data_IF_027106436758
#
_entry.id   IF_027106436758
#
_cell.length_a   1.000
_cell.length_b   1.000
_cell.length_c   1.000
_cell.angle_alpha   90.00
_cell.angle_beta   90.00
_cell.angle_gamma   90.00
#
_symmetry.space_group_name_H-M   'P 1'
#
loop_
_entity.id
_entity.type
_entity.pdbx_description
1 polymer ?
#
# COMPACT_ATOMS: atom_id res chain seq x y z
N UNK A 1 10.84 -13.99 -55.23
CA UNK A 1 11.64 -13.99 -55.01
C UNK A 1 11.53 -13.60 -53.43
N UNK A 2 11.78 -14.37 -52.77
CA UNK A 2 11.70 -14.67 -50.80
C UNK A 2 12.63 -13.70 -50.51
N UNK A 3 12.51 -12.71 -49.67
CA UNK A 3 13.29 -11.51 -49.32
C UNK A 3 13.79 -12.18 -47.87
N UNK A 4 14.85 -12.57 -47.70
CA UNK A 4 15.31 -13.23 -46.87
C UNK A 4 16.00 -12.13 -45.85
N UNK A 5 14.99 -11.18 -44.76
CA UNK A 5 15.45 -10.66 -44.26
C UNK A 5 16.06 -10.89 -42.59
N UNK A 6 17.59 -10.47 -42.93
CA UNK A 6 18.86 -10.53 -42.17
C UNK A 6 18.30 -10.66 -40.69
N UNK A 7 18.21 -11.84 -40.33
CA UNK A 7 18.41 -12.16 -38.58
C UNK A 7 19.65 -11.21 -38.25
N UNK A 8 20.18 -10.05 -37.89
CA UNK A 8 21.08 -9.73 -36.75
C UNK A 8 20.72 -9.28 -35.46
N UNK A 9 20.61 -10.23 -34.57
CA UNK A 9 20.31 -9.58 -32.91
C UNK A 9 20.15 -10.97 -32.14
N UNK A 10 19.61 -10.10 -30.79
CA UNK A 10 19.76 -11.50 -29.74
C UNK A 10 19.11 -13.32 -29.88
N UNK A 11 18.57 -12.87 -30.98
CA UNK A 11 18.23 -14.35 -31.64
C UNK A 11 18.59 -15.33 -32.11
N UNK A 12 20.36 -14.79 -32.59
CA UNK A 12 21.41 -15.79 -33.06
C UNK A 12 22.24 -16.07 -31.70
N UNK A 13 21.76 -16.05 -30.47
CA UNK A 13 22.85 -16.05 -29.55
C UNK A 13 22.04 -17.68 -29.14
N UNK A 14 22.95 -18.67 -28.41
CA UNK A 14 22.70 -19.77 -27.44
C UNK A 14 21.10 -19.93 -27.03
N UNK A 15 20.16 -20.73 -26.74
CA UNK A 15 19.21 -20.37 -25.69
C UNK A 15 19.35 -20.24 -24.83
N UNK A 16 20.87 -21.09 -24.03
CA UNK A 16 21.17 -20.73 -22.64
C UNK A 16 21.58 -19.30 -22.10
N UNK A 17 22.62 -18.28 -23.60
CA UNK A 17 23.03 -16.97 -23.11
C UNK A 17 21.68 -16.32 -23.18
N UNK A 18 20.46 -16.35 -23.84
CA UNK A 18 19.44 -15.59 -24.33
C UNK A 18 18.95 -15.46 -22.78
N UNK A 19 18.46 -16.92 -22.27
CA UNK A 19 17.83 -17.06 -20.43
C UNK A 19 18.41 -16.49 -19.72
N UNK A 20 19.94 -16.57 -19.61
CA UNK A 20 21.04 -16.05 -18.46
C UNK A 20 20.76 -13.80 -19.15
N UNK A 21 20.69 -13.70 -19.96
CA UNK A 21 20.70 -12.40 -20.37
C UNK A 21 19.37 -11.92 -19.23
N UNK A 22 18.07 -12.38 -19.90
CA UNK A 22 16.97 -12.06 -19.54
C UNK A 22 16.54 -12.55 -18.26
N UNK A 23 17.29 -13.33 -17.17
CA UNK A 23 17.29 -13.64 -15.61
C UNK A 23 17.58 -12.54 -15.33
N UNK A 24 19.44 -12.15 -15.58
CA UNK A 24 20.33 -11.51 -14.97
C UNK A 24 19.89 -10.04 -14.82
N UNK A 25 19.48 -9.63 -16.23
CA UNK A 25 19.79 -8.29 -16.47
C UNK A 25 17.81 -6.94 -17.04
N UNK A 26 17.22 -8.25 -16.94
CA UNK A 26 15.80 -7.63 -17.50
C UNK A 26 14.65 -7.84 -15.79
N UNK A 27 14.22 -6.98 -15.71
CA UNK A 27 12.88 -6.81 -14.73
C UNK A 27 12.27 -7.39 -15.51
N UNK A 28 10.43 -7.74 -14.27
CA UNK A 28 9.54 -8.19 -14.48
C UNK A 28 8.57 -7.46 -15.85
N UNK A 29 8.68 -6.21 -16.08
CA UNK A 29 8.28 -5.50 -16.46
C UNK A 29 9.16 -5.33 -18.21
N UNK A 30 10.06 -5.30 -18.25
CA UNK A 30 11.19 -5.76 -19.26
C UNK A 30 10.24 -7.21 -20.55
N UNK A 31 10.89 -8.14 -19.23
CA UNK A 31 10.51 -9.15 -19.67
C UNK A 31 8.51 -9.29 -20.11
N UNK A 32 7.76 -8.55 -19.48
CA UNK A 32 6.59 -8.46 -19.60
C UNK A 32 6.22 -8.11 -20.92
N UNK A 33 7.31 -7.06 -21.56
CA UNK A 33 7.17 -6.24 -22.93
C UNK A 33 7.76 -7.08 -24.22
N UNK A 34 8.97 -7.74 -23.71
CA UNK A 34 9.45 -8.78 -24.08
C UNK A 34 8.49 -9.67 -24.68
N UNK A 35 7.53 -9.98 -23.69
CA UNK A 35 6.59 -11.38 -23.80
C UNK A 35 5.36 -10.63 -25.01
N UNK A 36 5.21 -9.47 -24.89
CA UNK A 36 4.00 -8.96 -26.14
C UNK A 36 4.74 -9.01 -27.21
N UNK A 37 6.02 -8.38 -27.36
CA UNK A 37 6.37 -7.37 -28.27
C UNK A 37 7.10 -8.65 -29.73
N UNK A 38 7.58 -10.01 -29.20
CA UNK A 38 7.91 -11.08 -29.99
C UNK A 38 7.92 -12.44 -30.04
N UNK A 39 6.78 -12.66 -30.53
CA UNK A 39 6.90 -14.35 -30.55
C UNK A 39 7.61 -15.45 -30.57
N UNK A 40 8.39 -15.04 -30.91
CA UNK A 40 9.85 -15.60 -31.09
C UNK A 40 10.35 -15.40 -29.46
N UNK A 41 10.38 -14.81 -28.92
CA UNK A 41 11.08 -14.44 -27.65
C UNK A 41 9.92 -14.33 -26.57
N UNK A 42 8.83 -14.45 -26.55
CA UNK A 42 8.15 -14.63 -26.34
C UNK A 42 8.14 -15.89 -25.19
N UNK A 43 8.83 -16.92 -25.88
CA UNK A 43 9.04 -18.66 -25.23
C UNK A 43 9.84 -18.01 -24.11
N UNK A 44 10.90 -17.73 -24.44
CA UNK A 44 12.14 -17.26 -23.15
C UNK A 44 11.19 -16.53 -22.26
N UNK A 45 10.98 -15.01 -22.23
CA UNK A 45 10.23 -14.70 -21.36
C UNK A 45 9.83 -15.20 -20.49
N UNK A 46 8.41 -16.28 -21.40
CA UNK A 46 7.67 -17.00 -20.13
C UNK A 46 8.15 -17.58 -19.44
N UNK A 47 9.52 -18.71 -19.82
CA UNK A 47 10.15 -19.42 -19.11
C UNK A 47 10.90 -18.91 -17.85
N UNK A 48 11.43 -17.62 -18.68
CA UNK A 48 12.12 -16.82 -17.36
C UNK A 48 11.30 -16.56 -16.58
N UNK A 49 9.66 -15.87 -16.85
CA UNK A 49 8.72 -15.35 -16.10
C UNK A 49 8.01 -16.33 -14.99
N UNK A 50 7.72 -17.81 -15.57
CA UNK A 50 7.60 -18.73 -14.75
C UNK A 50 8.60 -19.37 -13.81
N UNK A 51 10.17 -19.44 -14.27
CA UNK A 51 10.76 -19.89 -13.08
C UNK A 51 11.82 -18.95 -12.42
N UNK A 52 11.39 -18.04 -12.43
CA UNK A 52 12.39 -16.69 -11.77
C UNK A 52 11.64 -16.19 -10.87
N UNK A 53 10.40 -15.96 -11.31
CA UNK A 53 9.05 -14.88 -10.60
C UNK A 53 8.18 -16.13 -10.09
N UNK A 54 7.77 -17.55 -10.55
CA UNK A 54 6.75 -18.28 -10.23
C UNK A 54 5.26 -17.93 -10.46
N UNK A 55 5.12 -17.00 -11.86
CA UNK A 55 3.81 -16.70 -12.57
C UNK A 55 3.74 -17.54 -13.40
N UNK A 56 2.20 -18.16 -13.16
CA UNK A 56 1.35 -18.91 -14.31
C UNK A 56 1.17 -17.47 -15.13
N UNK A 57 2.02 -17.96 -16.43
CA UNK A 57 1.37 -17.10 -17.44
C UNK A 57 0.01 -17.12 -18.28
N UNK A 58 -0.66 -18.42 -17.98
CA UNK A 58 -1.53 -18.82 -18.32
C UNK A 58 -2.65 -17.72 -17.87
N UNK A 59 -2.28 -16.89 -16.86
CA UNK A 59 -2.73 -15.75 -16.93
C UNK A 59 -2.16 -14.38 -17.21
N UNK A 60 -2.38 -13.59 -17.71
CA UNK A 60 -1.54 -12.20 -18.07
C UNK A 60 -2.10 -11.40 -17.17
N UNK A 61 -2.86 -11.46 -16.03
CA UNK A 61 -3.01 -10.75 -15.43
C UNK A 61 -2.32 -10.80 -13.97
N UNK A 62 -2.36 -12.24 -13.55
CA UNK A 62 -1.17 -12.24 -12.26
C UNK A 62 -0.10 -11.20 -12.89
N UNK A 63 0.71 -11.37 -13.88
CA UNK A 63 1.69 -10.68 -14.27
C UNK A 63 1.92 -9.41 -14.18
N UNK A 64 0.52 -8.54 -14.67
CA UNK A 64 0.21 -7.35 -15.06
C UNK A 64 0.02 -6.72 -13.44
N UNK A 65 -1.15 -7.77 -12.64
CA UNK A 65 -0.81 -6.94 -11.28
C UNK A 65 0.32 -6.99 -10.69
N UNK A 66 1.79 -8.05 -11.07
CA UNK A 66 2.53 -8.04 -10.08
C UNK A 66 3.22 -6.53 -10.38
N UNK A 67 3.72 -6.45 -11.52
CA UNK A 67 4.10 -5.61 -12.15
C UNK A 67 3.71 -4.15 -11.88
N UNK A 68 2.57 -4.05 -11.36
CA UNK A 68 1.80 -2.73 -10.83
C UNK A 68 2.55 -2.99 -9.71
N UNK A 69 2.49 -4.20 -8.80
CA UNK A 69 3.24 -4.13 -7.44
C UNK A 69 4.20 -3.69 -7.37
N UNK A 70 4.94 -3.83 -8.53
CA UNK A 70 6.53 -3.45 -8.13
C UNK A 70 6.93 -2.31 -8.42
N UNK A 71 6.08 -1.65 -9.27
CA UNK A 71 6.22 -0.37 -9.41
C UNK A 71 5.30 0.76 -8.13
N UNK A 72 4.19 0.03 -7.05
CA UNK A 72 4.07 0.89 -5.82
C UNK A 72 4.95 0.14 -5.34
N UNK A 73 5.53 -0.99 -5.05
CA UNK A 73 6.73 -0.92 -3.87
C UNK A 73 7.67 -0.05 -4.07
N UNK A 74 8.13 0.49 -5.16
CA UNK A 74 9.26 1.52 -5.83
C UNK A 74 8.96 2.35 -5.27
N UNK A 75 7.80 2.94 -5.82
CA UNK A 75 7.18 4.68 -5.40
C UNK A 75 7.26 4.45 -3.96
N UNK A 76 6.93 3.45 -3.17
CA UNK A 76 6.75 3.80 -1.65
C UNK A 76 8.28 3.54 -0.91
N UNK A 77 9.10 3.05 -1.80
CA UNK A 77 10.89 3.55 -1.03
C UNK A 77 11.06 5.02 -1.17
N UNK A 78 10.63 5.46 -2.91
CA UNK A 78 11.07 6.81 -2.77
C UNK A 78 10.23 7.68 -2.19
N UNK A 79 9.09 7.47 -1.34
CA UNK A 79 8.22 8.56 -1.13
C UNK A 79 9.06 8.80 0.08
N UNK A 80 9.66 7.84 1.08
CA UNK A 80 10.31 7.89 2.15
C UNK A 80 11.70 8.41 2.44
N UNK A 81 12.41 8.34 0.85
CA UNK A 81 13.73 9.08 1.02
C UNK A 81 14.07 9.84 0.92
N UNK A 82 12.54 11.06 0.37
CA UNK A 82 12.63 12.40 -0.06
C UNK A 82 12.91 13.47 1.39
N UNK A 83 14.07 13.73 1.88
CA UNK A 83 14.35 14.73 2.44
C UNK A 83 13.83 16.13 2.41
N UNK A 84 13.28 17.10 3.05
CA UNK A 84 12.22 18.06 3.33
C UNK A 84 13.56 18.80 2.79
N UNK A 85 14.03 19.24 1.73
CA UNK A 85 14.73 20.78 1.06
C UNK A 85 13.60 22.19 1.25
N UNK A 86 14.47 22.49 2.34
CA UNK A 86 14.23 23.89 3.19
C UNK A 86 13.59 25.42 1.91
N UNK A 87 12.92 25.88 2.12
CA UNK A 87 12.31 26.74 2.02
C UNK A 87 11.90 28.07 0.66
N UNK A 88 11.70 29.40 0.55
CA UNK A 88 10.69 29.60 0.69
C UNK A 88 9.67 31.09 0.22
N UNK A 89 8.46 30.79 0.84
CA UNK A 89 7.53 31.96 0.40
C UNK A 89 7.17 32.34 -0.81
N UNK A 90 5.78 31.93 -1.59
CA UNK A 90 4.93 33.60 -1.72
C UNK A 90 3.16 33.47 -1.72
N UNK A 91 2.89 34.21 -2.19
CA UNK A 91 1.68 34.83 -1.38
C UNK A 91 0.51 33.86 -1.81
N UNK A 92 -0.67 33.62 -1.49
CA UNK A 92 -2.04 33.17 -1.57
C UNK A 92 -2.82 33.90 -3.01
N UNK A 93 -3.64 33.43 -3.45
CA UNK A 93 -5.11 33.64 -3.82
C UNK A 93 -6.08 32.46 -4.14
N UNK A 94 -7.36 32.71 -4.09
CA UNK A 94 -8.48 31.90 -3.30
C UNK A 94 -9.10 30.64 -4.01
N UNK A 95 -9.79 30.38 -3.35
CA UNK A 95 -11.19 29.74 -3.71
C UNK A 95 -10.65 28.33 -4.30
N UNK A 96 -10.37 27.20 -3.67
CA UNK A 96 -10.68 25.11 -4.20
C UNK A 96 -10.73 24.81 -3.07
N UNK A 97 -11.86 24.15 -2.81
CA UNK A 97 -11.86 22.67 -1.83
C UNK A 97 -10.71 22.23 -1.49
N UNK A 98 -9.66 21.99 0.06
CA UNK A 98 -8.98 21.72 0.32
C UNK A 98 -9.26 20.24 0.65
N UNK A 99 -8.89 19.39 -0.20
CA UNK A 99 -8.29 17.81 -0.07
C UNK A 99 -7.11 17.71 0.10
N UNK A 100 -7.01 17.53 1.35
CA UNK A 100 -5.23 16.85 2.02
C UNK A 100 -3.92 16.81 0.42
N UNK A 101 -3.64 17.73 0.21
CA UNK A 101 -2.31 17.53 -0.88
C UNK A 101 -1.44 17.33 0.24
N UNK A 102 -0.98 16.00 0.53
CA UNK A 102 0.35 15.88 0.84
C UNK A 102 0.94 16.49 -0.61
N UNK A 103 1.80 17.64 0.29
CA UNK A 103 2.64 18.42 -0.78
C UNK A 103 3.86 17.42 -0.87
N UNK A 104 4.51 16.45 -1.88
CA UNK A 104 5.77 15.60 -1.72
C UNK A 104 5.28 14.37 -2.78
N UNK A 105 4.64 13.90 -3.62
CA UNK A 105 4.31 12.82 -3.99
C UNK A 105 4.57 13.51 -5.28
N UNK A 106 5.09 12.83 -6.40
CA UNK A 106 5.25 13.10 -8.07
C UNK A 106 3.95 12.56 -8.95
N UNK A 107 2.86 13.50 -8.50
CA UNK A 107 1.38 13.11 -9.23
C UNK A 107 1.48 12.57 -10.43
N UNK A 108 2.58 12.28 -11.42
CA UNK A 108 3.15 11.68 -12.33
C UNK A 108 3.52 10.16 -12.45
N UNK A 109 4.21 10.00 -11.35
CA UNK A 109 4.47 8.38 -10.77
C UNK A 109 3.16 7.72 -10.13
N UNK A 110 2.18 8.35 -9.35
CA UNK A 110 1.35 8.28 -9.00
C UNK A 110 0.48 7.40 -9.96
N UNK A 111 0.35 8.42 -11.23
CA UNK A 111 -0.88 8.38 -12.26
C UNK A 111 -0.14 7.44 -13.17
N UNK A 112 1.09 7.20 -13.29
CA UNK A 112 1.89 6.39 -14.62
C UNK A 112 1.29 4.92 -13.62
N UNK A 113 1.48 4.57 -12.50
CA UNK A 113 1.00 3.30 -11.35
C UNK A 113 -0.42 2.90 -11.82
N UNK A 114 -1.28 4.09 -11.63
CA UNK A 114 -2.84 4.04 -11.54
C UNK A 114 -3.15 3.47 -13.26
N UNK A 115 -2.21 4.10 -13.87
CA UNK A 115 -2.92 3.67 -15.58
C UNK A 115 -2.34 2.33 -16.01
N UNK A 116 -1.14 1.84 -15.31
CA UNK A 116 -0.76 0.45 -15.01
C UNK A 116 -1.95 -0.30 -14.28
N UNK A 117 -2.20 -0.03 -13.51
CA UNK A 117 -3.22 -1.18 -12.43
C UNK A 117 -4.58 -1.11 -13.46
N UNK A 118 -5.16 0.01 -14.11
CA UNK A 118 -6.32 0.06 -14.45
C UNK A 118 -5.75 -0.90 -15.69
N UNK A 119 -4.68 -1.14 -16.93
CA UNK A 119 -4.69 -1.41 -17.74
C UNK A 119 -4.49 -3.26 -17.57
N UNK A 120 -4.21 -3.44 -16.76
CA UNK A 120 -3.70 -4.37 -15.78
C UNK A 120 -5.17 -5.56 -15.84
N UNK A 121 -6.34 -4.66 -15.30
CA UNK A 121 -7.35 -4.77 -14.55
C UNK A 121 -8.02 -4.85 -16.14
N UNK A 122 -8.24 -4.06 -16.94
CA UNK A 122 -8.92 -3.86 -18.06
C UNK A 122 -8.18 -4.83 -19.24
N UNK A 123 -7.36 -5.25 -18.92
CA UNK A 123 -6.25 -6.60 -20.23
C UNK A 123 -7.56 -7.68 -20.49
N UNK A 124 -8.10 -7.86 -21.28
CA UNK A 124 -8.80 -9.45 -21.98
C UNK A 124 -9.58 -9.38 -22.76
N UNK A 125 -9.62 -10.28 -23.94
CA UNK A 125 -10.18 -10.09 -25.13
C UNK A 125 -11.38 -10.93 -25.81
N UNK A 126 -12.52 -10.63 -25.82
CA UNK A 126 -14.02 -11.01 -25.27
C UNK A 126 -14.29 -12.63 -25.64
N UNK A 127 -14.66 -13.51 -24.54
CA UNK A 127 -15.57 -14.73 -25.51
C UNK A 127 -17.23 -14.84 -24.22
N UNK A 128 -17.22 -14.29 -23.27
CA UNK A 128 -18.24 -14.45 -22.71
C UNK A 128 -18.31 -13.33 -21.13
N UNK A 129 -19.52 -12.69 -20.87
CA UNK A 129 -19.40 -11.69 -20.70
C UNK A 129 -19.73 -11.96 -19.18
N UNK A 130 -20.59 -13.14 -18.40
CA UNK A 130 -20.66 -13.38 -17.50
C UNK A 130 -19.26 -14.01 -16.94
N UNK A 131 -17.91 -14.07 -17.83
CA UNK A 131 -17.21 -14.76 -16.96
C UNK A 131 -16.31 -13.48 -16.82
N UNK A 132 -16.33 -12.84 -17.90
CA UNK A 132 -16.14 -11.32 -18.00
C UNK A 132 -16.23 -10.81 -16.49
N UNK A 133 -17.16 -10.39 -16.31
CA UNK A 133 -17.72 -10.13 -14.49
C UNK A 133 -17.46 -10.72 -13.38
N UNK A 134 -17.39 -12.03 -13.77
CA UNK A 134 -16.66 -12.61 -12.36
C UNK A 134 -15.09 -12.35 -12.48
N UNK A 135 -14.10 -12.27 -13.45
CA UNK A 135 -12.76 -11.97 -13.65
C UNK A 135 -12.70 -10.87 -13.15
N UNK A 136 -12.95 -9.89 -13.06
CA UNK A 136 -12.89 -8.21 -13.46
C UNK A 136 -12.81 -8.45 -11.60
N UNK A 137 -13.91 -8.52 -10.94
CA UNK A 137 -14.27 -8.75 -9.40
C UNK A 137 -13.07 -9.44 -9.10
N UNK A 138 -12.48 -10.64 -9.19
CA UNK A 138 -11.24 -11.35 -8.85
C UNK A 138 -9.95 -10.82 -8.95
N UNK A 139 -9.85 -9.41 -10.06
CA UNK A 139 -8.78 -8.96 -10.37
C UNK A 139 -8.70 -7.67 -9.82
N UNK A 140 -9.91 -6.99 -9.02
CA UNK A 140 -10.15 -5.67 -8.48
C UNK A 140 -9.93 -6.48 -6.91
N UNK A 141 -10.41 -7.48 -6.63
CA UNK A 141 -9.96 -7.99 -5.33
C UNK A 141 -8.51 -8.43 -4.54
N UNK A 142 -8.01 -9.15 -5.86
CA UNK A 142 -6.47 -9.18 -5.89
C UNK A 142 -5.66 -7.46 -5.39
N UNK A 143 -6.01 -6.84 -6.24
CA UNK A 143 -5.29 -5.34 -6.52
C UNK A 143 -5.86 -4.85 -5.19
N UNK A 144 -6.79 -4.82 -4.23
CA UNK A 144 -7.42 -4.36 -3.29
C UNK A 144 -5.99 -5.22 -1.92
N UNK A 145 -6.09 -6.65 -2.16
CA UNK A 145 -5.91 -7.57 -1.14
C UNK A 145 -4.10 -6.77 -0.89
N UNK A 146 -3.70 -6.82 -2.62
CA UNK A 146 -2.00 -6.08 -2.59
C UNK A 146 -1.89 -4.80 -1.97
N UNK A 147 -2.66 -3.83 -2.29
CA UNK A 147 -2.64 -2.16 -1.75
C UNK A 147 -2.57 -2.87 0.02
N UNK A 148 -3.52 -3.40 0.03
CA UNK A 148 -3.78 -3.67 1.78
C UNK A 148 -2.04 -3.67 2.10
N UNK A 149 -1.91 -5.31 1.57
CA UNK A 149 -0.65 -5.49 1.76
C UNK A 149 0.58 -4.97 2.11
N UNK A 150 0.84 -3.75 1.18
CA UNK A 150 1.89 -2.79 1.19
C UNK A 150 1.49 -1.92 2.17
N UNK A 151 0.23 -1.05 2.53
CA UNK A 151 -0.08 -0.33 3.34
C UNK A 151 0.26 -0.98 4.65
N UNK A 152 0.08 -2.00 5.15
CA UNK A 152 -0.35 -2.73 6.47
C UNK A 152 1.53 -3.64 6.25
N UNK A 153 1.77 -4.41 5.68
CA UNK A 153 2.83 -5.34 5.73
C UNK A 153 4.21 -4.78 5.79
N UNK A 154 4.13 -4.07 4.22
CA UNK A 154 5.44 -3.29 3.50
C UNK A 154 5.39 -1.87 5.18
N UNK A 155 4.45 -1.24 4.81
CA UNK A 155 4.51 -0.11 5.89
C UNK A 155 5.38 -0.87 7.24
N UNK A 156 5.28 -1.62 8.30
CA UNK A 156 5.24 -2.23 9.12
C UNK A 156 7.05 -2.79 9.45
N UNK A 157 6.89 -3.42 7.85
CA UNK A 157 8.32 -3.71 7.74
C UNK A 157 9.62 -2.80 7.60
N UNK A 158 8.97 -1.52 6.97
CA UNK A 158 9.96 -0.49 7.24
C UNK A 158 10.16 0.40 8.33
N UNK A 159 9.02 0.56 8.93
CA UNK A 159 8.70 1.03 10.53
C UNK A 159 9.96 0.01 11.55
N UNK A 160 10.05 -1.36 11.11
CA UNK A 160 10.80 -2.13 12.44
C UNK A 160 12.60 -1.96 11.52
N UNK A 161 12.78 -1.72 9.94
CA UNK A 161 14.42 -2.17 9.62
C UNK A 161 14.93 -0.49 10.03
N UNK A 162 14.36 0.56 10.19
CA UNK A 162 15.20 1.70 10.90
C UNK A 162 16.03 1.54 12.02
N UNK A 163 18.01 1.48 12.00
CA UNK A 163 18.19 1.81 13.65
C UNK A 163 17.57 2.38 13.98
N UNK A 164 17.51 2.49 15.72
CA UNK A 164 17.97 3.74 16.78
C UNK A 164 19.32 3.60 16.28
N UNK A 165 19.25 4.63 15.96
CA UNK A 165 20.79 5.40 15.56
C UNK A 165 21.86 4.97 17.28
N UNK A 166 22.55 4.42 16.94
CA UNK A 166 23.87 3.78 17.99
C UNK A 166 24.48 4.69 18.95
N UNK A 167 23.76 5.16 19.82
CA UNK A 167 24.99 6.04 21.16
C UNK A 167 24.38 4.87 22.38
N UNK A 168 25.18 4.76 23.61
CA UNK A 168 25.20 4.12 24.67
C UNK A 168 24.68 5.19 25.67
N UNK A 169 23.72 5.28 26.61
CA UNK A 169 23.19 6.13 27.20
C UNK A 169 23.67 7.50 27.90
N UNK A 170 23.43 8.83 27.27
CA UNK A 170 24.18 10.00 28.62
C UNK A 170 22.74 9.86 29.32
N UNK A 171 23.61 10.13 30.32
CA UNK A 171 23.12 10.75 31.58
C UNK A 171 22.58 12.39 31.05
N UNK A 172 21.00 12.37 31.89
CA UNK A 172 19.99 13.32 31.75
C UNK A 172 20.55 14.98 31.77
N UNK A 173 20.25 15.90 30.71
CA UNK A 173 20.56 16.88 30.38
C UNK A 173 19.82 17.38 29.63
N UNK A 174 18.97 18.56 29.50
CA UNK A 174 17.76 18.79 28.03
C UNK A 174 18.35 19.17 27.14
N UNK A 175 17.88 18.68 26.23
CA UNK A 175 17.77 19.79 24.57
C UNK A 175 16.79 18.77 23.60
N UNK A 176 15.76 19.77 23.26
CA UNK A 176 14.44 20.35 22.65
C UNK A 176 14.90 19.02 20.82
N UNK A 177 15.38 18.11 20.48
CA UNK A 177 16.11 17.78 18.96
C UNK A 177 14.83 16.68 19.19
N UNK A 178 14.81 15.76 20.08
CA UNK A 178 14.27 14.60 19.79
C UNK A 178 12.75 14.44 19.20
N UNK A 179 11.66 15.73 19.52
CA UNK A 179 10.49 15.46 19.20
C UNK A 179 9.95 15.80 17.71
N UNK A 180 10.92 16.75 16.92
CA UNK A 180 10.98 16.32 15.34
C UNK A 180 11.50 15.51 14.81
N UNK A 181 12.47 14.30 15.19
CA UNK A 181 12.44 12.80 13.79
C UNK A 181 11.23 12.20 14.11
N UNK A 182 10.52 11.93 15.53
CA UNK A 182 9.44 11.15 15.39
C UNK A 182 8.63 11.64 14.95
N UNK A 183 8.08 12.82 14.69
CA UNK A 183 7.12 13.59 13.83
C UNK A 183 7.08 12.83 12.53
N UNK A 184 7.80 13.31 11.67
CA UNK A 184 8.35 13.63 10.23
C UNK A 184 8.37 12.14 9.96
N UNK A 185 8.62 10.89 10.87
CA UNK A 185 8.71 9.64 10.19
C UNK A 185 7.27 8.82 10.55
N UNK A 186 6.34 9.30 11.67
CA UNK A 186 4.95 8.93 11.32
C UNK A 186 4.23 10.07 10.55
N UNK A 187 4.63 10.95 10.06
CA UNK A 187 4.30 11.40 8.87
C UNK A 187 4.23 10.88 7.39
N UNK A 188 6.01 10.56 7.13
CA UNK A 188 6.01 9.53 6.29
C UNK A 188 5.10 8.07 5.85
N UNK A 189 5.19 7.40 7.43
CA UNK A 189 4.24 6.42 6.91
C UNK A 189 2.89 6.67 6.98
N UNK A 190 2.00 7.74 7.58
CA UNK A 190 0.96 7.97 7.16
C UNK A 190 0.53 8.88 5.39
N UNK A 191 1.43 9.39 5.05
CA UNK A 191 1.64 9.63 3.55
C UNK A 191 1.65 8.63 2.48
N UNK A 192 2.68 7.67 3.15
CA UNK A 192 2.31 6.36 2.16
C UNK A 192 0.55 5.51 2.38
N UNK A 193 0.02 5.93 3.63
CA UNK A 193 -1.29 5.25 3.19
C UNK A 193 -2.10 5.98 2.68
N UNK A 194 -2.02 7.69 2.58
CA UNK A 194 -3.15 8.24 2.05
C UNK A 194 -2.42 7.67 0.43
N UNK A 195 -1.36 8.09 -0.20
CA UNK A 195 -1.29 7.36 -1.50
C UNK A 195 -1.93 6.11 -1.96
N UNK A 196 -1.65 5.06 -1.00
CA UNK A 196 -2.38 3.67 -0.60
C UNK A 196 -4.23 4.06 -1.34
N UNK A 197 -4.43 4.76 -0.47
CA UNK A 197 -5.75 5.24 -0.05
C UNK A 197 -6.34 5.87 -1.33
N UNK A 198 -5.66 6.82 -2.27
CA UNK A 198 -5.96 7.55 -3.47
C UNK A 198 -5.78 6.29 -4.89
N UNK A 199 -4.62 5.77 -4.45
CA UNK A 199 -4.88 4.22 -6.07
C UNK A 199 -6.33 3.80 -5.46
N UNK A 200 -6.55 3.31 -4.57
CA UNK A 200 -7.84 3.02 -4.33
C UNK A 200 -9.50 3.67 -4.43
N UNK A 201 -9.73 4.88 -4.39
CA UNK A 201 -10.35 6.11 -4.96
C UNK A 201 -9.68 6.12 -6.29
N UNK A 202 -8.93 6.16 -6.77
CA UNK A 202 -8.79 6.12 -8.53
C UNK A 202 -9.28 4.99 -9.11
N UNK A 203 -9.44 3.37 -8.77
CA UNK A 203 -9.54 2.78 -9.03
C UNK A 203 -11.28 2.32 -8.62
N UNK A 204 -11.76 3.00 -7.64
CA UNK A 204 -13.29 3.26 -7.78
C UNK A 204 -13.98 4.22 -8.42
N UNK A 205 -13.55 5.06 -8.69
CA UNK A 205 -13.89 6.04 -9.96
C UNK A 205 -13.49 5.19 -11.25
N UNK A 206 -12.40 4.42 -11.74
CA UNK A 206 -12.57 3.60 -12.97
C UNK A 206 -13.68 2.57 -12.98
N UNK A 207 -13.99 2.06 -11.87
CA UNK A 207 -14.42 1.11 -11.92
C UNK A 207 -16.52 1.29 -11.09
N UNK A 208 -16.86 1.93 -11.28
CA UNK A 208 -17.95 2.63 -10.76
C UNK A 208 -19.30 1.27 -10.12
N UNK A 209 -19.01 0.65 -11.42
CA UNK A 209 -19.93 -0.67 -10.53
C UNK A 209 -19.83 -1.75 -9.65
N UNK A 210 -18.54 -1.45 -9.63
CA UNK A 210 -17.67 -2.52 -9.05
C UNK A 210 -17.57 -1.75 -7.30
N UNK A 211 -17.73 -0.53 -7.29
CA UNK A 211 -17.28 0.10 -6.37
C UNK A 211 -17.63 -0.82 -4.58
N UNK A 212 -18.71 -1.32 -4.40
CA UNK A 212 -18.88 -1.76 -3.31
C UNK A 212 -17.64 -3.39 -2.98
N UNK A 213 -17.55 -3.72 -4.27
CA UNK A 213 -16.08 -4.77 -4.25
C UNK A 213 -15.24 -4.25 -3.71
N UNK A 214 -14.50 -3.17 -4.15
CA UNK A 214 -13.36 -2.42 -3.26
C UNK A 214 -13.91 -1.94 -1.72
N UNK A 215 -14.95 -1.32 -1.55
CA UNK A 215 -15.48 -1.34 -0.15
C UNK A 215 -14.87 -2.85 0.95
N UNK A 216 -15.64 -3.68 0.39
CA UNK A 216 -15.77 -5.01 1.29
C UNK A 216 -14.97 -5.75 1.01
N UNK A 217 -14.15 -5.73 0.48
CA UNK A 217 -12.44 -6.52 -0.08
C UNK A 217 -11.59 -5.97 1.40
N UNK A 218 -11.88 -4.67 1.31
CA UNK A 218 -10.79 -3.82 2.19
C UNK A 218 -11.39 -3.93 3.51
N UNK A 219 -12.55 -4.09 3.72
CA UNK A 219 -13.59 -3.82 5.20
C UNK A 219 -12.69 -5.49 5.25
N UNK A 220 -13.25 -6.27 4.88
CA UNK A 220 -12.92 -8.06 4.81
C UNK A 220 -11.37 -8.17 5.30
N UNK A 221 -10.55 -7.62 4.75
CA UNK A 221 -8.71 -7.78 4.67
C UNK A 221 -8.24 -6.77 6.25
N UNK A 222 -9.03 -5.81 6.46
CA UNK A 222 -9.19 -5.62 7.61
C UNK A 222 -9.23 -6.50 9.13
N UNK A 223 -10.59 -6.63 8.25
CA UNK A 223 -11.27 -7.87 9.94
C UNK A 223 -10.08 -9.13 9.86
N UNK A 224 -10.12 -9.90 9.04
CA UNK A 224 -9.52 -10.78 8.77
C UNK A 224 -8.04 -10.33 9.32
N UNK A 225 -7.11 -9.33 8.92
CA UNK A 225 -5.82 -9.09 10.00
C UNK A 225 -6.04 -9.06 11.33
N UNK A 226 -6.97 -8.20 11.92
CA UNK A 226 -7.27 -7.82 13.53
C UNK A 226 -7.51 -9.40 14.31
N UNK A 227 -8.08 -10.59 13.32
CA UNK A 227 -8.43 -11.57 13.66
C UNK A 227 -7.39 -12.46 14.27
N UNK A 228 -6.12 -12.41 12.59
CA UNK A 228 -5.44 -12.89 13.29
C UNK A 228 -4.12 -12.27 13.98
N UNK A 229 -4.34 -10.72 13.85
CA UNK A 229 -3.24 -9.96 14.97
C UNK A 229 -3.84 -10.37 16.51
N UNK A 230 -4.88 -10.62 16.56
CA UNK A 230 -5.47 -11.46 17.74
C UNK A 230 -4.68 -12.69 18.40
N UNK A 231 -4.36 -13.67 17.21
CA UNK A 231 -3.79 -14.90 17.60
C UNK A 231 -2.44 -14.88 17.81
N UNK A 232 -1.66 -13.73 16.96
CA UNK A 232 -0.27 -13.05 16.94
C UNK A 232 -0.10 -12.96 18.69
N UNK A 233 -0.63 -11.79 18.99
CA UNK A 233 -0.88 -11.54 20.26
C UNK A 233 -1.03 -12.57 21.10
N UNK A 234 -1.74 -12.97 21.53
CA UNK A 234 -2.09 -14.11 22.26
C UNK A 234 -1.13 -15.26 22.34
N UNK A 235 -0.32 -15.47 21.25
CA UNK A 235 1.11 -15.91 20.86
C UNK A 235 2.30 -15.93 22.07
N UNK A 236 3.04 -16.70 22.53
CA UNK A 236 4.55 -16.67 23.24
C UNK A 236 5.55 -15.94 21.56
N UNK A 237 5.90 -14.66 21.81
CA UNK A 237 6.48 -14.36 20.65
C UNK A 237 7.62 -13.54 21.27
N UNK A 238 8.78 -13.83 20.48
CA UNK A 238 9.49 -12.78 20.61
C UNK A 238 9.32 -11.43 20.98
N UNK A 239 10.36 -10.33 21.38
CA UNK A 239 9.91 -9.01 21.60
C UNK A 239 10.00 -8.43 20.02
N UNK A 240 10.73 -9.41 19.00
CA UNK A 240 10.59 -8.33 17.57
C UNK A 240 9.91 -9.01 17.06
N UNK A 241 9.21 -9.72 17.26
CA UNK A 241 7.50 -10.33 16.70
C UNK A 241 6.42 -9.53 17.35
N UNK A 242 6.34 -9.09 18.37
CA UNK A 242 5.49 -8.26 19.01
C UNK A 242 5.87 -7.01 18.80
N UNK A 243 7.06 -6.61 18.55
CA UNK A 243 7.01 -4.93 17.67
C UNK A 243 6.62 -4.93 16.34
N UNK A 244 7.00 -5.97 15.65
CA UNK A 244 6.35 -5.94 14.34
C UNK A 244 4.90 -5.68 14.25
N UNK A 245 4.51 -6.37 15.03
CA UNK A 245 3.06 -6.71 15.08
C UNK A 245 2.10 -5.60 15.43
N UNK A 246 2.77 -4.74 16.38
CA UNK A 246 2.26 -3.40 16.56
C UNK A 246 2.06 -2.50 15.51
N UNK A 247 3.56 -2.79 14.97
CA UNK A 247 3.90 -1.37 13.74
C UNK A 247 2.87 -1.83 13.04
N UNK A 248 2.63 -3.43 12.52
CA UNK A 248 1.35 -3.61 11.45
C UNK A 248 0.13 -2.97 11.73
N UNK A 249 -0.57 -3.14 13.17
CA UNK A 249 -1.57 -2.50 13.93
C UNK A 249 -1.45 -0.88 13.17
N UNK A 250 -0.62 0.02 13.76
CA UNK A 250 -0.26 1.37 13.51
C UNK A 250 -0.34 1.38 11.92
N UNK A 251 -0.43 0.62 11.06
CA UNK A 251 0.20 0.64 10.01
C UNK A 251 -1.37 0.80 9.04
N UNK A 252 -2.17 -0.47 9.80
CA UNK A 252 -3.43 -0.30 9.51
C UNK A 252 -4.76 0.69 10.21
N UNK A 253 -4.15 1.08 11.44
CA UNK A 253 -5.11 2.52 11.39
C UNK A 253 -4.73 3.61 10.81
N UNK A 254 -3.46 3.99 10.31
CA UNK A 254 -2.73 5.09 9.57
C UNK A 254 -4.03 4.67 7.91
N UNK A 255 -4.07 3.60 7.09
CA UNK A 255 -4.78 3.11 6.42
C UNK A 255 -6.27 3.56 6.32
N UNK A 256 -6.85 2.61 7.68
CA UNK A 256 -8.58 3.03 8.07
C UNK A 256 -8.52 4.23 7.79
N UNK A 257 -7.55 5.57 8.51
CA UNK A 257 -7.51 6.86 8.57
C UNK A 257 -7.76 7.20 7.62
N UNK A 258 -7.25 7.11 6.58
CA UNK A 258 -6.69 7.37 5.24
C UNK A 258 -7.89 7.22 4.36
N UNK A 259 -8.78 6.15 4.25
CA UNK A 259 -9.45 5.23 3.76
C UNK A 259 -10.88 5.91 4.21
N UNK A 260 -11.23 5.99 5.45
CA UNK A 260 -12.17 6.52 5.69
C UNK A 260 -12.65 8.39 5.52
N UNK A 261 -11.82 8.61 4.95
CA UNK A 261 -11.43 10.48 5.13
C UNK A 261 -11.69 9.97 3.26
N UNK A 262 -11.09 9.49 2.50
CA UNK A 262 -11.36 8.81 1.34
C UNK A 262 -12.53 8.41 0.61
N UNK A 263 -13.28 8.48 1.70
CA UNK A 263 -15.26 7.70 1.58
C UNK A 263 -14.81 6.83 1.12
N UNK A 264 -14.08 5.51 1.67
CA UNK A 264 -13.86 4.23 1.15
C UNK A 264 -15.06 3.55 2.27
N UNK A 265 -14.51 3.54 3.28
CA UNK A 265 -14.70 3.32 4.56
C UNK A 265 -15.87 4.04 5.31
N UNK A 266 -16.99 3.33 5.27
CA UNK A 266 -17.50 4.03 6.66
C UNK A 266 -17.53 3.98 7.73
N UNK A 267 -18.38 4.72 8.38
CA UNK A 267 -18.59 4.49 10.33
C UNK A 267 -18.37 2.90 10.17
N UNK A 268 -19.37 2.53 10.02
CA UNK A 268 -19.80 0.93 10.30
C UNK A 268 -18.66 -0.30 10.36
N UNK A 269 -17.89 0.19 9.13
CA UNK A 269 -16.50 -0.58 9.02
C UNK A 269 -15.30 -0.17 9.80
N UNK A 270 -15.41 0.98 10.13
CA UNK A 270 -14.75 1.67 11.09
C UNK A 270 -14.56 1.32 12.89
N UNK A 271 -15.88 1.37 12.85
CA UNK A 271 -16.50 0.99 14.52
C UNK A 271 -16.24 -0.26 14.87
N UNK A 272 -16.54 -1.32 13.83
CA UNK A 272 -16.07 -2.55 14.19
C UNK A 272 -14.91 -2.58 14.50
N UNK A 273 -13.89 -2.42 13.67
CA UNK A 273 -12.44 -2.86 13.88
C UNK A 273 -11.68 -1.76 14.59
N UNK A 274 -11.98 -0.73 15.28
CA UNK A 274 -11.75 0.06 16.40
C UNK A 274 -12.58 -1.05 17.71
N UNK A 275 -13.40 -1.07 17.85
CA UNK A 275 -14.13 -1.58 19.33
C UNK A 275 -13.09 -3.11 19.14
N UNK A 276 -12.89 -3.61 18.14
CA UNK A 276 -12.46 -4.93 18.08
C UNK A 276 -10.78 -4.92 18.95
N UNK A 277 -9.77 -3.79 17.85
CA UNK A 277 -8.70 -3.48 18.60
C UNK A 277 -8.84 -3.31 19.61
N UNK A 278 -9.81 -2.30 20.06
CA UNK A 278 -9.67 -1.91 21.86
C UNK A 278 -9.89 -3.07 22.66
N UNK A 279 -10.53 -4.83 22.66
CA UNK A 279 -11.09 -5.71 22.74
C UNK A 279 -9.32 -6.72 22.69
N UNK A 280 -8.70 -6.70 21.85
CA UNK A 280 -7.31 -7.08 21.54
C UNK A 280 -6.34 -6.59 22.49
N UNK A 281 -6.09 -5.16 22.60
CA UNK A 281 -5.73 -4.09 23.14
C UNK A 281 -6.10 -4.01 24.53
N UNK A 282 -5.92 -4.96 25.74
CA UNK A 282 -6.39 -5.04 26.83
C UNK A 282 -5.82 -4.14 27.76
N UNK A 283 -5.52 -3.89 29.10
CA UNK A 283 -5.14 -2.78 29.96
C UNK A 283 -3.63 -2.62 29.85
N UNK A 284 -3.39 -4.11 29.68
CA UNK A 284 -1.50 -3.95 29.61
C UNK A 284 -1.38 -3.38 28.83
N UNK A 285 -1.91 -2.74 27.26
CA UNK A 285 -1.42 -2.13 26.32
C UNK A 285 -2.10 -0.53 25.91
N UNK A 286 -2.22 -0.21 27.28
CA UNK A 286 -2.89 0.90 27.36
C UNK A 286 -2.56 1.95 26.81
N UNK A 287 -0.75 2.49 26.68
CA UNK A 287 -0.12 3.42 26.31
C UNK A 287 -0.45 3.36 24.55
N UNK A 288 0.23 1.78 24.44
CA UNK A 288 0.23 2.07 22.91
C UNK A 288 -1.11 2.23 22.38
N UNK A 289 -2.28 1.64 22.61
CA UNK A 289 -3.96 1.91 22.31
C UNK A 289 -4.13 2.94 22.61
N UNK A 290 -3.79 4.25 23.73
CA UNK A 290 -4.47 5.48 23.82
C UNK A 290 -3.35 6.54 22.40
N UNK A 291 -2.29 6.22 22.28
CA UNK A 291 -1.55 6.80 20.44
C UNK A 291 -1.88 6.23 19.83
N UNK A 292 -2.15 5.36 19.48
CA UNK A 292 -3.10 4.52 18.28
C UNK A 292 -4.26 5.37 17.97
N UNK A 293 -5.22 5.30 18.80
CA UNK A 293 -6.82 6.09 19.10
C UNK A 293 -6.38 7.30 18.82
N UNK A 294 -5.22 8.06 19.54
CA UNK A 294 -5.05 9.49 19.29
C UNK A 294 -4.43 10.07 17.92
N UNK A 295 -3.76 9.51 17.31
CA UNK A 295 -3.43 9.18 16.17
C UNK A 295 -4.92 9.22 15.00
N UNK A 296 -5.57 8.30 15.19
CA UNK A 296 -6.74 7.75 13.85
C UNK A 296 -7.66 8.65 14.54
N UNK A 297 -7.87 9.81 15.69
CA UNK A 297 -8.25 10.43 16.27
C UNK A 297 -8.35 12.00 15.35
N UNK A 298 -7.25 12.28 15.79
CA UNK A 298 -6.63 13.34 14.79
C UNK A 298 -6.29 13.14 13.55
N UNK A 299 -6.49 12.15 12.54
CA UNK A 299 -6.59 11.80 11.25
C UNK A 299 -7.82 11.87 10.94
N UNK A 300 -9.00 11.91 11.69
CA UNK A 300 -10.30 12.28 11.31
C UNK A 300 -10.45 13.84 11.74
N UNK A 301 -10.29 14.19 12.53
CA UNK A 301 -10.72 15.62 12.81
C UNK A 301 -10.14 16.36 12.11
N UNK A 302 -9.08 16.82 11.63
CA UNK A 302 -8.18 17.36 10.15
C UNK A 302 -9.32 17.29 9.50
N UNK A 303 -10.15 16.26 8.51
CA UNK A 303 -11.12 16.98 7.57
C UNK A 303 -12.35 17.49 7.97
N UNK A 304 -13.23 16.83 9.36
CA UNK A 304 -14.47 17.59 9.42
C UNK A 304 -14.67 17.86 10.91
N UNK A 305 -15.10 19.62 10.78
CA UNK A 305 -15.82 20.14 12.58
C UNK A 305 -17.58 19.02 12.92
N UNK A 306 -17.54 18.84 11.98
CA UNK A 306 -19.05 17.72 12.12
C UNK A 306 -18.81 16.45 12.41
N UNK A 307 -17.71 15.80 12.42
CA UNK A 307 -16.99 14.28 12.81
C UNK A 307 -16.51 14.43 14.31
N UNK A 308 -16.67 14.95 14.92
CA UNK A 308 -16.34 15.64 16.35
C UNK A 308 -17.63 15.05 17.06
N UNK A 309 -18.75 15.01 17.07
CA UNK A 309 -19.80 14.23 17.54
C UNK A 309 -20.94 12.75 17.05
N UNK A 310 -19.66 11.94 16.30
CA UNK A 310 -20.38 10.80 15.85
C UNK A 310 -20.32 10.28 17.18
N UNK A 311 -20.81 8.75 17.37
CA UNK A 311 -20.93 8.46 18.46
C UNK A 311 -19.60 7.07 18.77
N UNK A 312 -18.72 7.01 17.35
CA UNK A 312 -17.64 6.33 17.28
C UNK A 312 -16.44 7.32 17.40
N UNK A 313 -16.37 8.95 17.45
CA UNK A 313 -15.68 9.58 17.73
C UNK A 313 -15.83 10.50 19.50
N UNK A 314 -16.73 9.54 20.32
CA UNK A 314 -17.29 9.66 21.65
C UNK A 314 -16.93 8.31 22.08
N UNK A 315 -16.86 7.38 21.52
CA UNK A 315 -15.81 6.04 22.19
C UNK A 315 -14.85 5.96 21.98
N UNK A 316 -14.21 6.71 21.01
CA UNK A 316 -12.51 6.49 20.83
C UNK A 316 -12.29 7.41 22.06
N UNK A 317 -12.76 8.84 22.49
CA UNK A 317 -12.40 9.44 23.30
C UNK A 317 -12.67 8.77 24.84
N UNK A 318 -13.28 8.12 24.80
CA UNK A 318 -13.70 7.36 26.14
C UNK A 318 -12.97 6.44 26.53
N UNK A 319 -12.43 5.82 25.24
CA UNK A 319 -11.62 4.69 25.53
C UNK A 319 -10.01 5.01 25.65
N UNK A 320 -9.66 6.47 25.12
CA UNK A 320 -8.24 7.28 25.18
C UNK A 320 -8.05 7.56 27.31
N UNK A 321 -9.38 8.35 27.36
CA UNK A 321 -9.46 8.65 28.66
C UNK A 321 -9.34 7.80 30.13
N UNK A 322 -10.07 6.82 29.80
CA UNK A 322 -9.58 5.16 30.22
C UNK A 322 -8.21 4.89 30.15
N UNK A 323 -7.54 5.12 29.51
CA UNK A 323 -6.01 4.45 29.18
C UNK A 323 -4.64 5.66 29.34
N UNK A 324 -5.10 6.73 29.86
CA UNK A 324 -4.28 7.98 29.82
C UNK A 324 -4.17 7.91 31.54
#
# INVERSE_FOLDING_TARGET
>A
MKTTIQRIGLLNLPNELIIYILVNFLDLNDLWCLYQTSSELRLFASTVIQTTWKIDIKSSMKVQCRTALIALQEISKQIVECPISDTPKKEIDSNKVNFLTVIGCDNEKEQVLHQKIISGISSYKHKYVLIEDIDIRNRIRTAVDLIFHHAVFVSAIIRCRRPISSSPPPSCHHSSSTITTITNDNDAHRALAVVMVRLLIKLDASFPSYCREITYTLADNIKAFLEYTGYKLLANHSYRTEQLTLHSMSACFDLMGAAFVGKILSDSHVDCAVQRTCELLGSTSGKFKSTLLTNLLESWLIMKREVGTSELCRFVRMEIEKNG
#
